data_IF_281794316427
#
_entry.id   IF_281794316427
#
_cell.length_a   1.000
_cell.length_b   1.000
_cell.length_c   1.000
_cell.angle_alpha   90.00
_cell.angle_beta   90.00
_cell.angle_gamma   90.00
#
_symmetry.space_group_name_H-M   'P 1'
#
loop_
_entity.id
_entity.type
_entity.pdbx_description
1 polymer ?
#
# COMPACT_ATOMS: atom_id res chain seq x y z
N UNK A 1 -14.35 -2.12 10.44
CA UNK A 1 -14.58 -2.89 9.80
C UNK A 1 -13.52 -3.49 8.85
N UNK A 2 -13.86 -4.92 9.18
CA UNK A 2 -13.08 -6.53 8.21
C UNK A 2 -13.06 -6.22 7.10
N UNK A 3 -11.31 -6.67 6.92
CA UNK A 3 -10.69 -6.31 5.44
C UNK A 3 -11.80 -7.39 4.46
N UNK A 4 -11.81 -6.68 3.55
CA UNK A 4 -12.76 -7.48 2.39
C UNK A 4 -11.72 -8.60 1.88
N UNK A 5 -10.03 -8.48 2.10
CA UNK A 5 -9.33 -9.18 1.67
C UNK A 5 -9.18 -10.46 3.60
N UNK A 6 -9.81 -11.71 3.58
CA UNK A 6 -9.23 -11.97 4.30
C UNK A 6 -8.33 -12.44 4.81
N UNK A 7 -8.12 -13.36 5.52
CA UNK A 7 -6.39 -14.11 5.58
C UNK A 7 -6.00 -14.78 4.53
N UNK A 8 -5.18 -13.76 3.55
CA UNK A 8 -4.68 -14.69 2.24
C UNK A 8 -3.26 -14.99 2.41
N UNK A 9 -2.77 -15.72 1.67
CA UNK A 9 -1.25 -16.74 1.75
C UNK A 9 -0.71 -15.38 1.89
N UNK A 10 -0.39 -14.39 1.19
CA UNK A 10 0.57 -13.44 1.29
C UNK A 10 0.57 -12.99 2.72
N UNK A 11 -0.56 -12.38 3.19
CA UNK A 11 -0.67 -11.46 4.61
C UNK A 11 0.28 -12.76 5.58
N UNK A 12 -0.57 -14.61 5.29
CA UNK A 12 0.89 -15.03 6.43
C UNK A 12 1.70 -15.26 5.93
N UNK A 13 2.46 -14.96 5.06
CA UNK A 13 4.33 -14.84 4.16
C UNK A 13 4.76 -14.00 4.87
N UNK A 14 3.68 -12.62 4.55
CA UNK A 14 4.40 -11.13 5.37
C UNK A 14 4.39 -11.22 6.74
N UNK A 15 3.50 -12.27 7.27
CA UNK A 15 3.94 -12.18 9.08
C UNK A 15 4.98 -13.19 9.20
N UNK A 16 4.94 -14.28 8.28
CA UNK A 16 6.00 -14.87 8.46
C UNK A 16 7.54 -14.61 8.46
N UNK A 17 7.95 -13.65 7.53
CA UNK A 17 8.78 -12.53 7.03
C UNK A 17 8.84 -11.86 8.18
N UNK A 18 8.09 -11.18 9.01
CA UNK A 18 8.68 -10.24 9.80
C UNK A 18 8.58 -10.92 11.13
N UNK A 19 8.57 -11.99 11.45
CA UNK A 19 8.46 -12.72 12.59
C UNK A 19 9.70 -14.00 12.63
N UNK A 20 9.36 -14.62 11.60
CA UNK A 20 10.41 -16.24 11.69
C UNK A 20 11.67 -15.71 10.75
N UNK A 21 11.50 -14.39 9.83
CA UNK A 21 12.48 -14.05 8.55
C UNK A 21 13.21 -13.37 9.52
N UNK A 22 13.30 -12.26 10.44
CA UNK A 22 13.77 -11.29 11.05
C UNK A 22 14.81 -11.45 11.80
N UNK A 23 16.08 -10.78 10.76
CA UNK A 23 17.20 -10.71 11.13
C UNK A 23 17.88 -10.53 12.70
N UNK A 24 16.80 -9.74 13.42
CA UNK A 24 17.24 -9.50 14.70
C UNK A 24 16.47 -10.47 15.71
N UNK A 25 15.82 -10.91 15.62
CA UNK A 25 15.04 -12.15 15.83
C UNK A 25 15.87 -13.36 15.78
N UNK A 26 16.16 -13.62 14.81
CA UNK A 26 17.17 -15.20 14.41
C UNK A 26 18.47 -14.45 15.02
N UNK A 27 18.69 -13.34 15.07
CA UNK A 27 20.30 -13.11 15.38
C UNK A 27 20.73 -13.28 16.95
N UNK A 28 19.03 -12.91 17.81
CA UNK A 28 19.15 -13.10 19.50
C UNK A 28 19.43 -14.24 19.65
N UNK A 29 18.38 -15.31 18.63
CA UNK A 29 17.87 -16.07 18.84
C UNK A 29 19.87 -17.55 18.97
N UNK A 30 20.49 -16.95 18.26
CA UNK A 30 21.39 -17.46 17.69
C UNK A 30 22.38 -17.22 18.32
N UNK A 31 22.43 -16.05 19.14
CA UNK A 31 23.13 -15.66 19.78
C UNK A 31 23.61 -16.31 21.36
N UNK A 32 21.93 -16.84 21.66
CA UNK A 32 21.30 -17.71 23.15
C UNK A 32 22.04 -18.69 22.78
N UNK A 33 21.98 -19.50 21.21
CA UNK A 33 22.16 -21.03 21.19
C UNK A 33 23.63 -20.70 20.86
N UNK A 34 24.87 -19.80 20.89
CA UNK A 34 25.68 -19.97 20.56
C UNK A 34 26.37 -20.09 22.64
N UNK A 35 25.73 -19.67 23.45
CA UNK A 35 26.11 -20.07 24.63
C UNK A 35 26.02 -21.45 24.98
N UNK A 36 26.77 -22.24 25.22
CA UNK A 36 26.92 -23.54 25.66
C UNK A 36 25.27 -23.82 26.81
N UNK A 37 25.53 -23.51 27.73
CA UNK A 37 24.61 -23.67 28.94
C UNK A 37 23.14 -23.37 28.30
N UNK A 38 22.79 -22.65 27.47
CA UNK A 38 21.64 -22.16 26.81
C UNK A 38 20.93 -23.29 25.79
N UNK A 39 22.28 -23.78 24.85
CA UNK A 39 22.01 -25.02 23.76
C UNK A 39 21.70 -26.22 24.64
N UNK A 40 22.11 -26.33 25.86
CA UNK A 40 22.21 -27.81 26.43
C UNK A 40 20.89 -27.86 27.43
N UNK A 41 20.86 -26.96 28.08
CA UNK A 41 19.43 -26.56 28.53
C UNK A 41 17.73 -26.50 27.25
N UNK A 42 18.13 -26.28 26.30
CA UNK A 42 17.31 -26.38 25.32
C UNK A 42 17.50 -28.08 24.89
N UNK A 43 18.42 -28.29 24.45
CA UNK A 43 18.32 -29.94 23.63
C UNK A 43 17.79 -30.85 24.99
N UNK A 44 17.80 -30.45 26.50
CA UNK A 44 17.63 -31.33 27.64
C UNK A 44 15.83 -31.42 27.55
N UNK A 45 15.33 -30.12 27.00
CA UNK A 45 14.38 -29.83 27.44
C UNK A 45 13.23 -30.71 26.34
N UNK A 46 13.95 -31.14 25.05
CA UNK A 46 13.25 -31.41 23.36
C UNK A 46 13.47 -33.01 23.67
N UNK A 47 14.47 -33.50 25.05
CA UNK A 47 14.78 -34.83 25.34
C UNK A 47 15.88 -35.35 23.82
N UNK A 48 16.18 -34.44 23.69
CA UNK A 48 17.41 -34.38 22.10
C UNK A 48 18.66 -34.81 22.72
N UNK A 49 19.13 -35.13 23.88
CA UNK A 49 20.24 -35.25 24.52
C UNK A 49 20.32 -37.21 24.02
N UNK A 50 20.78 -37.74 23.27
CA UNK A 50 20.98 -39.19 22.22
C UNK A 50 22.80 -39.10 22.19
N UNK A 51 23.31 -39.89 21.85
CA UNK A 51 24.66 -40.21 22.10
C UNK A 51 25.28 -39.22 20.39
N UNK A 52 24.71 -39.49 19.98
CA UNK A 52 24.96 -38.46 18.57
C UNK A 52 24.80 -36.88 19.23
N UNK A 53 25.84 -36.39 18.88
CA UNK A 53 25.75 -35.17 19.18
C UNK A 53 24.90 -34.61 17.61
N UNK A 54 23.88 -33.46 18.21
CA UNK A 54 23.37 -32.69 17.70
C UNK A 54 23.70 -31.19 17.36
N UNK A 55 24.40 -30.86 18.97
CA UNK A 55 24.82 -29.56 19.13
C UNK A 55 25.59 -28.97 17.48
N UNK A 56 26.07 -29.20 16.94
CA UNK A 56 27.02 -28.63 15.71
C UNK A 56 26.14 -28.63 14.58
N UNK A 57 25.13 -28.90 14.54
CA UNK A 57 23.80 -28.99 13.26
C UNK A 57 22.84 -28.06 13.90
N UNK A 58 22.54 -27.73 15.07
CA UNK A 58 21.22 -26.49 15.35
C UNK A 58 21.95 -25.50 15.55
N UNK A 59 23.30 -25.52 15.86
CA UNK A 59 24.47 -24.11 15.48
C UNK A 59 24.22 -23.68 14.21
N UNK A 60 24.74 -24.49 13.28
CA UNK A 60 24.80 -24.54 11.94
C UNK A 60 23.73 -24.10 11.53
N UNK A 61 22.79 -24.93 11.67
CA UNK A 61 21.20 -24.10 11.38
C UNK A 61 20.80 -22.98 11.79
N UNK A 62 21.24 -22.35 12.86
CA UNK A 62 20.63 -21.25 13.31
C UNK A 62 21.77 -20.35 12.75
N UNK A 63 22.65 -20.31 12.61
CA UNK A 63 23.81 -19.34 11.92
C UNK A 63 23.24 -19.86 10.23
N UNK A 64 22.58 -20.13 9.72
CA UNK A 64 22.23 -20.32 8.21
C UNK A 64 21.11 -19.60 8.05
N UNK A 65 20.14 -19.71 9.08
CA UNK A 65 18.73 -18.89 9.11
C UNK A 65 18.77 -17.49 9.40
N UNK A 66 19.78 -17.26 10.20
CA UNK A 66 20.12 -15.66 10.96
C UNK A 66 20.81 -14.95 9.48
N UNK A 67 21.93 -15.90 8.61
CA UNK A 67 22.17 -15.50 7.37
C UNK A 67 21.11 -15.25 6.11
N UNK A 68 20.67 -16.30 5.93
CA UNK A 68 19.10 -16.02 4.97
C UNK A 68 18.46 -14.89 5.57
N UNK A 69 17.81 -14.92 6.61
CA UNK A 69 17.29 -13.46 7.09
C UNK A 69 18.01 -12.15 6.67
N UNK A 70 19.09 -12.37 6.91
CA UNK A 70 20.43 -11.18 6.91
C UNK A 70 19.56 -10.63 5.20
N UNK A 71 19.90 -11.47 4.43
CA UNK A 71 20.19 -11.55 2.64
C UNK A 71 18.89 -11.00 2.55
N UNK A 72 18.04 -11.75 2.92
CA UNK A 72 16.13 -11.72 2.32
C UNK A 72 16.06 -10.04 3.36
N UNK A 73 16.18 -9.87 3.78
CA UNK A 73 16.22 -8.18 4.42
C UNK A 73 16.98 -7.29 3.85
N UNK A 74 18.51 -7.34 3.49
CA UNK A 74 19.24 -6.77 2.54
C UNK A 74 18.66 -6.44 1.63
N UNK A 75 18.03 -7.44 0.93
CA UNK A 75 17.17 -7.96 -0.55
C UNK A 75 16.21 -6.74 -0.25
N UNK A 76 15.27 -6.68 0.69
CA UNK A 76 14.00 -6.19 0.76
C UNK A 76 14.22 -4.61 0.62
N UNK A 77 15.43 -4.23 1.85
CA UNK A 77 15.94 -3.08 1.71
C UNK A 77 16.23 -2.58 0.56
N UNK A 78 17.27 -2.85 -0.46
CA UNK A 78 17.77 -2.74 -1.60
C UNK A 78 16.33 -2.52 -2.61
N UNK A 79 15.48 -3.47 -2.75
CA UNK A 79 14.01 -2.90 -3.12
C UNK A 79 13.57 -1.82 -3.15
N UNK A 80 13.34 -1.68 -1.54
CA UNK A 80 12.80 -0.65 -1.25
C UNK A 80 13.56 0.66 -1.84
N UNK A 81 14.71 1.01 -2.06
CA UNK A 81 15.70 1.70 -2.00
C UNK A 81 15.68 2.07 -3.84
N UNK A 82 15.43 1.23 -4.34
CA UNK A 82 15.49 1.11 -6.00
C UNK A 82 14.33 1.50 -5.98
N UNK A 83 12.90 0.88 -5.63
CA UNK A 83 11.75 1.49 -5.83
C UNK A 83 11.69 2.73 -5.74
N UNK A 84 12.35 3.50 -4.45
CA UNK A 84 11.97 4.84 -4.26
C UNK A 84 13.15 5.97 -4.96
N UNK A 85 13.93 5.00 -5.66
CA UNK A 85 14.91 5.86 -6.76
C UNK A 85 16.11 6.32 -5.70
N UNK A 86 16.47 5.51 -4.66
CA UNK A 86 17.67 6.31 -3.32
C UNK A 86 17.11 7.52 -2.60
N UNK A 87 15.97 7.98 -3.18
CA UNK A 87 14.83 9.33 -2.40
C UNK A 87 13.99 8.93 -1.51
N UNK A 88 14.53 9.25 -0.26
CA UNK A 88 13.40 9.31 1.23
C UNK A 88 13.30 10.79 1.18
N UNK A 89 11.87 11.35 0.87
CA UNK A 89 11.19 12.76 1.50
C UNK A 89 11.57 12.27 3.05
N UNK A 90 12.04 12.82 4.31
CA UNK A 90 11.64 12.49 5.55
C UNK A 90 10.58 13.89 5.80
N UNK A 91 10.53 14.95 5.39
CA UNK A 91 9.91 16.67 4.85
C UNK A 91 8.40 16.57 4.53
N UNK A 92 8.28 15.38 4.15
CA UNK A 92 6.72 14.97 3.45
C UNK A 92 5.99 15.23 4.75
N UNK A 93 4.81 16.24 4.68
CA UNK A 93 3.81 16.45 5.81
C UNK A 93 2.45 16.64 5.26
N UNK A 94 2.07 15.38 5.73
CA UNK A 94 0.58 15.00 5.01
C UNK A 94 -0.30 16.04 5.52
N UNK A 95 0.16 16.42 7.08
CA UNK A 95 -1.49 17.90 7.48
C UNK A 95 -1.43 18.84 6.24
N UNK A 96 -0.27 18.77 5.53
CA UNK A 96 -0.25 20.29 4.39
C UNK A 96 -0.87 19.83 3.21
N UNK A 97 -0.71 18.10 3.04
CA UNK A 97 -1.45 17.93 1.23
C UNK A 97 -2.65 17.71 1.46
N UNK A 98 -3.09 18.10 0.03
CA UNK A 98 -4.37 18.14 -0.42
C UNK A 98 -4.57 16.68 -1.21
N UNK A 99 -5.31 15.76 -0.85
CA UNK A 99 -5.42 14.34 -1.94
C UNK A 99 -6.72 14.24 -2.01
N UNK A 100 -6.35 14.25 -3.80
CA UNK A 100 -7.43 13.58 -5.17
C UNK A 100 -7.71 12.08 -5.40
N UNK A 101 -8.57 11.60 -4.62
CA UNK A 101 -8.83 10.48 -4.91
C UNK A 101 -10.28 10.26 -6.03
N UNK A 102 -9.62 9.80 -7.20
CA UNK A 102 -10.60 9.53 -8.31
C UNK A 102 -11.45 8.13 -8.06
N UNK A 103 -12.59 8.01 -8.27
CA UNK A 103 -13.29 6.49 -7.80
C UNK A 103 -13.51 6.50 -6.28
N UNK A 104 -13.42 7.30 -5.80
CA UNK A 104 -12.94 7.50 -3.98
C UNK A 104 -14.59 7.24 -3.43
N UNK A 105 -15.46 6.96 -3.93
CA UNK A 105 -17.27 6.54 -3.18
C UNK A 105 -16.73 5.17 -3.29
N UNK A 106 -16.62 4.31 -3.39
CA UNK A 106 -16.45 2.53 -3.07
C UNK A 106 -15.07 1.93 -3.57
N UNK A 107 -15.38 0.89 -3.16
CA UNK A 107 -14.23 -0.21 -3.51
C UNK A 107 -12.89 0.12 -3.23
N UNK A 108 -11.87 0.60 -3.99
CA UNK A 108 -10.35 0.32 -3.48
C UNK A 108 -10.15 2.18 -3.19
N UNK A 109 -10.89 2.78 -4.23
CA UNK A 109 -10.35 4.14 -3.47
C UNK A 109 -11.21 4.72 -2.25
N UNK A 110 -12.37 4.36 -2.14
CA UNK A 110 -12.80 4.00 -1.01
C UNK A 110 -11.77 3.84 0.51
N UNK A 111 -11.42 2.52 0.38
CA UNK A 111 -10.51 2.11 1.20
C UNK A 111 -9.31 2.60 1.70
N UNK A 112 -8.46 3.20 0.52
CA UNK A 112 -7.50 3.88 0.30
C UNK A 112 -7.80 5.77 0.93
N UNK A 113 -9.00 6.32 1.02
CA UNK A 113 -9.31 7.68 1.61
C UNK A 113 -9.49 7.00 2.74
N UNK A 114 -10.04 5.84 3.41
CA UNK A 114 -10.31 5.45 4.43
C UNK A 114 -9.09 5.43 5.33
N UNK A 115 -8.39 4.55 4.90
CA UNK A 115 -7.11 4.32 5.59
C UNK A 115 -6.02 5.15 5.72
N UNK A 116 -6.21 6.41 4.79
CA UNK A 116 -4.90 7.59 4.53
C UNK A 116 -5.61 8.51 5.85
N UNK A 117 -6.73 8.28 5.82
CA UNK A 117 -7.83 8.84 7.55
C UNK A 117 -7.68 8.44 8.46
N UNK A 118 -7.54 6.79 8.68
CA UNK A 118 -7.11 6.06 9.59
C UNK A 118 -5.81 6.52 10.70
N UNK A 119 -4.66 6.77 9.30
CA UNK A 119 -3.33 7.12 9.94
C UNK A 119 -3.17 8.03 10.01
N UNK A 120 -4.28 9.25 9.04
CA UNK A 120 -3.72 10.61 9.49
C UNK A 120 -5.23 11.86 9.33
N UNK A 121 -5.81 11.54 10.42
CA UNK A 121 -7.01 12.84 10.38
C UNK A 121 -6.87 13.88 9.94
N UNK A 122 -5.52 14.26 9.72
CA UNK A 122 -5.51 16.26 9.38
C UNK A 122 -5.46 16.00 7.73
N UNK A 123 -5.09 14.93 7.19
CA UNK A 123 -4.64 15.23 5.22
C UNK A 123 -6.04 16.00 5.02
N UNK A 124 -6.17 16.29 4.12
CA UNK A 124 -7.31 16.44 3.52
C UNK A 124 -7.94 15.92 2.15
N UNK A 125 -8.53 14.99 2.05
CA UNK A 125 -9.25 14.30 1.32
C UNK A 125 -10.33 15.23 0.39
N UNK A 126 -10.42 15.01 -1.09
CA UNK A 126 -11.07 15.41 -2.20
C UNK A 126 -11.48 14.13 -2.73
N UNK A 127 -12.78 13.33 -2.87
CA UNK A 127 -13.57 12.32 -3.37
C UNK A 127 -13.89 13.13 -5.01
N UNK A 128 -13.29 12.55 -6.10
CA UNK A 128 -13.94 12.66 -6.74
C UNK A 128 -14.87 11.23 -7.96
N UNK A 129 -15.82 11.27 -7.93
CA UNK A 129 -16.37 10.60 -8.39
C UNK A 129 -17.58 10.60 -9.31
N UNK A 130 -18.60 9.52 -10.44
CA UNK A 130 -19.78 9.68 -10.82
C UNK A 130 -20.56 9.50 -9.24
N UNK A 131 -20.55 8.26 -8.51
CA UNK A 131 -21.01 7.91 -7.84
C UNK A 131 -21.22 8.72 -6.69
N UNK A 132 -22.51 9.17 -5.64
CA UNK A 132 -22.37 9.67 -4.63
C UNK A 132 -21.34 8.76 -3.64
N UNK A 133 -21.11 9.64 -2.57
CA UNK A 133 -20.13 8.86 -1.41
C UNK A 133 -21.08 7.88 -0.33
N UNK A 134 -20.31 6.53 -0.84
CA UNK A 134 -21.23 5.41 -0.39
C UNK A 134 -20.86 5.33 1.05
N UNK A 135 -19.75 6.07 2.12
CA UNK A 135 -20.02 5.98 3.26
C UNK A 135 -19.59 7.80 3.64
N UNK A 136 -19.31 7.29 5.47
CA UNK A 136 -19.44 8.41 5.91
C UNK A 136 -18.54 8.95 6.41
N UNK A 137 -17.53 9.93 6.03
CA UNK A 137 -16.06 10.71 6.82
C UNK A 137 -16.97 10.80 8.32
N UNK A 138 -15.66 10.71 9.58
CA UNK A 138 -15.81 11.27 10.58
C UNK A 138 -16.12 12.40 10.72
N UNK A 139 -17.39 13.15 11.69
CA UNK A 139 -17.16 14.59 11.74
C UNK A 139 -16.23 15.49 11.86
N UNK A 140 -14.84 15.08 12.47
CA UNK A 140 -13.35 16.18 12.07
C UNK A 140 -12.80 15.86 11.16
N UNK A 141 -12.77 14.50 10.57
CA UNK A 141 -12.44 14.28 9.17
C UNK A 141 -12.18 15.51 7.68
N UNK A 142 -11.49 16.04 7.09
CA UNK A 142 -11.13 16.69 6.17
C UNK A 142 -11.49 16.22 4.79
N UNK A 143 -12.88 15.74 4.76
CA UNK A 143 -13.35 15.30 3.43
C UNK A 143 -14.14 15.90 2.91
N UNK A 144 -13.94 15.86 1.57
CA UNK A 144 -14.88 16.93 0.57
C UNK A 144 -15.29 15.97 -0.93
N UNK A 145 -16.21 16.04 -1.38
CA UNK A 145 -16.84 15.48 -2.69
C UNK A 145 -17.42 16.17 -3.49
N UNK A 146 -16.75 16.29 -4.64
CA UNK A 146 -17.53 16.62 -5.86
C UNK A 146 -17.54 15.50 -6.78
N UNK A 147 -18.85 15.46 -7.23
CA UNK A 147 -19.35 14.55 -8.38
C UNK A 147 -19.11 14.74 -9.91
N UNK A 148 -18.25 13.89 -10.44
CA UNK A 148 -17.69 14.22 -11.54
C UNK A 148 -17.73 13.17 -12.36
N UNK A 149 -18.01 12.56 -13.72
CA UNK A 149 -17.87 11.69 -14.80
C UNK A 149 -16.62 11.91 -15.30
N UNK A 150 -15.31 11.61 -14.73
CA UNK A 150 -13.90 11.85 -15.52
C UNK A 150 -13.72 11.15 -16.98
N UNK A 151 -14.95 10.62 -17.21
CA UNK A 151 -15.04 10.63 -19.04
C UNK A 151 -15.37 11.69 -19.88
N UNK A 152 -15.76 12.71 -18.93
CA UNK A 152 -16.34 14.05 -19.99
C UNK A 152 -14.80 14.92 -19.63
N UNK A 153 -13.94 15.23 -20.44
CA UNK A 153 -12.89 16.04 -20.39
C UNK A 153 -13.50 17.69 -20.06
N UNK A 154 -14.42 18.20 -20.17
CA UNK A 154 -15.10 19.28 -19.61
C UNK A 154 -15.85 19.36 -18.36
N UNK A 155 -16.62 18.17 -17.74
CA UNK A 155 -17.08 18.03 -16.22
C UNK A 155 -15.18 18.39 -15.51
N UNK A 156 -14.13 16.90 -15.90
CA UNK A 156 -12.68 17.30 -15.16
C UNK A 156 -12.63 18.76 -14.97
N UNK A 157 -12.50 19.63 -16.03
CA UNK A 157 -12.00 20.91 -15.62
C UNK A 157 -12.45 21.62 -15.08
N UNK A 158 -13.84 21.17 -15.43
CA UNK A 158 -15.19 22.36 -14.82
C UNK A 158 -14.39 21.77 -12.86
N UNK A 159 -14.69 20.50 -12.66
CA UNK A 159 -14.46 20.00 -11.17
C UNK A 159 -13.19 20.77 -10.80
N UNK A 160 -12.54 20.19 -11.39
CA UNK A 160 -10.87 20.75 -10.95
C UNK A 160 -10.90 22.32 -10.66
N UNK A 161 -11.15 22.76 -11.60
CA UNK A 161 -11.49 24.39 -11.23
C UNK A 161 -12.46 25.04 -10.10
N UNK A 162 -13.53 23.91 -9.47
CA UNK A 162 -13.94 24.07 -8.41
C UNK A 162 -13.39 24.08 -7.09
N UNK A 163 -12.56 22.51 -6.85
CA UNK A 163 -11.48 21.93 -5.98
C UNK A 163 -10.68 22.75 -6.09
N UNK A 164 -9.87 23.63 -6.84
CA UNK A 164 -9.11 24.78 -6.50
C UNK A 164 -9.68 25.68 -5.66
N UNK A 165 -10.62 26.69 -6.47
CA UNK A 165 -11.44 27.92 -5.46
C UNK A 165 -11.66 27.53 -3.90
N UNK A 166 -12.73 26.21 -3.63
CA UNK A 166 -13.16 25.98 -2.49
C UNK A 166 -12.04 24.75 -1.77
N UNK A 167 -11.34 24.15 -2.01
CA UNK A 167 -10.56 23.44 -0.94
C UNK A 167 -8.74 24.01 -1.49
N UNK A 168 -8.42 24.07 -2.85
CA UNK A 168 -6.87 24.57 -2.59
C UNK A 168 -6.48 23.74 -3.92
N UNK A 169 -5.62 24.06 -4.12
CA UNK A 169 -4.81 23.04 -5.04
C UNK A 169 -4.52 21.66 -4.75
N UNK A 170 -4.53 20.78 -5.15
CA UNK A 170 -4.10 19.17 -5.39
C UNK A 170 -2.43 18.96 -5.37
N UNK A 171 -2.42 18.57 -4.18
CA UNK A 171 -0.27 17.83 -4.37
C UNK A 171 -0.16 16.52 -4.12
N UNK A 172 -1.76 15.77 -4.44
CA UNK A 172 -1.65 14.74 -4.45
C UNK A 172 -2.92 14.05 -5.34
N UNK A 173 -2.16 12.97 -6.07
CA UNK A 173 -3.38 12.50 -7.09
C UNK A 173 -3.36 10.67 -7.22
N UNK A 174 -4.94 10.14 -6.43
CA UNK A 174 -4.89 8.68 -6.53
C UNK A 174 -5.92 8.62 -8.01
N UNK A 175 -5.30 8.22 -9.42
CA UNK A 175 -6.25 8.17 -10.63
C UNK A 175 -6.47 6.64 -9.98
N UNK A 176 -7.86 6.27 -9.42
CA UNK A 176 -8.47 5.18 -9.15
C UNK A 176 -9.93 4.96 -9.56
N UNK A 177 -10.52 6.02 -10.41
CA UNK A 177 -11.63 5.51 -10.83
C UNK A 177 -11.18 5.25 -12.36
N UNK A 178 -11.75 3.98 -12.23
CA UNK A 178 -11.76 3.08 -13.52
C UNK A 178 -12.67 2.27 -13.68
N UNK A 179 -13.45 1.47 -14.59
CA UNK A 179 -14.33 0.30 -15.18
C UNK A 179 -14.15 -0.69 -15.49
N UNK A 180 -14.34 -1.64 -15.99
CA UNK A 180 -14.32 -2.90 -16.43
C UNK A 180 -15.45 -3.61 -17.04
N UNK A 181 -14.98 -4.04 -18.89
CA UNK A 181 -15.85 -4.38 -19.32
C UNK A 181 -16.01 -6.15 -19.68
N UNK A 182 -16.30 -7.03 -18.92
CA UNK A 182 -15.57 -8.06 -18.81
C UNK A 182 -16.28 -9.11 -19.80
N UNK A 183 -16.54 -8.92 -21.26
CA UNK A 183 -16.76 -9.50 -22.28
C UNK A 183 -15.64 -10.02 -22.90
N UNK A 184 -15.38 -11.00 -23.81
CA UNK A 184 -14.52 -11.19 -24.65
C UNK A 184 -14.05 -10.34 -25.82
N UNK A 185 -13.43 -10.14 -26.57
CA UNK A 185 -13.09 -9.45 -27.81
C UNK A 185 -14.38 -9.23 -29.05
N UNK A 186 -14.88 -10.81 -29.16
CA UNK A 186 -16.04 -10.63 -30.07
C UNK A 186 -17.18 -10.62 -29.73
N UNK A 187 -17.69 -10.38 -28.67
CA UNK A 187 -18.68 -9.94 -27.93
C UNK A 187 -19.00 -8.95 -27.10
N UNK A 188 -17.76 -7.97 -26.77
CA UNK A 188 -17.77 -6.85 -26.60
C UNK A 188 -18.43 -5.90 -28.08
N UNK A 189 -18.63 -4.72 -27.21
CA UNK A 189 -18.96 -3.45 -28.27
C UNK A 189 -17.94 -2.40 -28.31
N UNK A 190 -17.90 -2.03 -29.96
CA UNK A 190 -16.78 -1.06 -29.45
C UNK A 190 -17.27 0.25 -28.86
N UNK A 191 -18.07 0.29 -28.32
CA UNK A 191 -18.48 1.36 -27.02
C UNK A 191 -17.86 1.01 -25.91
N UNK A 192 -17.90 -0.71 -25.45
CA UNK A 192 -17.36 -1.52 -24.43
C UNK A 192 -15.87 -0.86 -24.44
N UNK A 193 -15.01 -1.26 -25.46
CA UNK A 193 -13.88 -1.25 -25.72
C UNK A 193 -13.34 0.66 -25.40
N UNK A 194 -14.16 1.55 -25.86
CA UNK A 194 -14.66 3.07 -26.02
C UNK A 194 -14.19 3.57 -24.89
N UNK A 195 -15.91 3.06 -23.78
CA UNK A 195 -15.65 3.71 -22.66
C UNK A 195 -14.22 3.33 -21.33
N UNK A 196 -13.73 2.05 -21.77
CA UNK A 196 -12.86 1.18 -21.29
C UNK A 196 -11.38 2.08 -21.10
N UNK A 197 -11.12 2.65 -22.20
CA UNK A 197 -10.13 3.56 -22.29
C UNK A 197 -10.16 5.09 -22.31
N UNK A 198 -11.63 5.27 -22.42
CA UNK A 198 -12.07 7.09 -21.68
C UNK A 198 -11.30 6.85 -20.04
N UNK A 199 -11.90 6.27 -19.45
CA UNK A 199 -11.95 5.61 -18.13
C UNK A 199 -10.67 5.62 -17.53
N UNK A 200 -10.29 4.30 -18.03
CA UNK A 200 -8.89 4.09 -17.41
C UNK A 200 -7.68 4.38 -17.65
N UNK A 201 -7.70 5.34 -19.05
CA UNK A 201 -6.59 5.60 -19.55
C UNK A 201 -6.31 7.03 -20.12
N UNK A 202 -7.60 7.64 -20.81
CA UNK A 202 -7.64 8.96 -21.06
C UNK A 202 -7.90 9.92 -19.75
N UNK A 203 -8.60 9.46 -18.72
CA UNK A 203 -9.37 10.35 -17.67
C UNK A 203 -7.89 10.25 -16.58
N UNK A 204 -6.83 9.11 -16.09
CA UNK A 204 -6.00 9.92 -15.33
C UNK A 204 -5.12 10.68 -16.11
N UNK A 205 -4.82 10.56 -17.62
CA UNK A 205 -4.09 11.85 -18.18
C UNK A 205 -4.53 13.18 -18.27
N UNK A 206 -5.65 13.47 -18.28
CA UNK A 206 -6.58 14.56 -18.31
C UNK A 206 -6.68 15.48 -16.03
N UNK A 207 -7.00 13.87 -15.94
CA UNK A 207 -7.06 14.74 -14.24
C UNK A 207 -5.22 15.43 -14.14
N UNK A 208 -4.04 14.59 -14.15
CA UNK A 208 -3.04 14.84 -14.24
C UNK A 208 -2.92 15.99 -15.08
N UNK A 209 -3.47 16.40 -16.02
CA UNK A 209 -3.33 17.90 -16.65
C UNK A 209 -3.40 18.71 -15.96
N UNK A 210 -4.97 18.55 -14.97
CA UNK A 210 -5.40 19.82 -14.00
C UNK A 210 -4.73 19.85 -12.81
N UNK A 211 -4.03 18.85 -11.96
CA UNK A 211 -3.57 18.90 -10.82
C UNK A 211 -1.62 19.31 -10.91
N UNK A 212 -1.13 18.46 -12.15
CA UNK A 212 0.28 18.65 -12.05
C UNK A 212 1.01 20.51 -12.26
N UNK A 213 0.30 21.22 -12.74
CA UNK A 213 0.84 22.58 -12.78
C UNK A 213 0.84 23.35 -11.43
N UNK A 214 0.37 22.75 -10.13
CA UNK A 214 0.33 22.99 -9.25
C UNK A 214 1.57 22.35 -8.20
N UNK A 215 1.81 21.32 -8.74
CA UNK A 215 2.57 20.17 -8.03
C UNK A 215 3.86 20.36 -7.96
N UNK A 216 4.46 21.34 -8.47
CA UNK A 216 5.92 21.45 -8.80
C UNK A 216 6.62 21.11 -9.85
N UNK A 217 7.38 21.77 -10.90
CA UNK A 217 8.22 20.35 -11.70
C UNK A 217 9.73 21.31 -11.29
#
# INVERSE_FOLDING_TARGET
MSSREGFTLDTAVKLTQKILLNPLVNGSITAVLSSKPALEFLLSRLSLTGPISIQPLVLRSAYLLTFGSFLLSANDYLNRQFANNWVSDRTYDWDKEIVVVTGGSSGIGASVAKEMLSRNRRTRIVIVDIAPLAWKPEADARVSYFQCDVTDSQAIRDTFARIRQEVGDPTVVFNNAGLVRGKTIMEGSYADAEVTVRANLLAPMLVLKEVLPAMGL
#
